data_IF_796503172027
#
_entry.id   IF_796503172027
#
_cell.length_a   1.000
_cell.length_b   1.000
_cell.length_c   1.000
_cell.angle_alpha   90.00
_cell.angle_beta   90.00
_cell.angle_gamma   90.00
#
_symmetry.space_group_name_H-M   'P 1'
#
loop_
_entity.id
_entity.type
_entity.pdbx_description
1 polymer ?
#
# COMPACT_ATOMS: atom_id res chain seq x y z
N UNK A 1 -19.92 20.77 14.47
CA UNK A 1 -20.65 19.70 13.99
C UNK A 1 -19.73 17.98 14.68
N UNK A 2 -19.76 17.62 15.35
CA UNK A 2 -19.89 16.53 16.08
C UNK A 2 -19.87 15.26 15.02
N UNK A 3 -19.13 14.46 14.37
CA UNK A 3 -19.09 13.45 14.12
C UNK A 3 -20.12 12.42 14.54
N UNK A 4 -20.99 11.13 14.04
CA UNK A 4 -20.57 10.66 14.73
C UNK A 4 -19.92 8.91 15.34
N UNK A 5 -20.17 9.16 16.44
CA UNK A 5 -19.42 8.04 17.03
C UNK A 5 -18.39 6.76 16.26
N UNK A 6 -19.63 6.33 16.28
CA UNK A 6 -18.89 5.33 14.86
C UNK A 6 -17.55 5.76 13.76
N UNK A 7 -17.94 6.66 13.17
CA UNK A 7 -16.64 6.89 12.19
C UNK A 7 -15.32 6.86 13.15
N UNK A 8 -15.37 8.20 14.34
CA UNK A 8 -14.44 7.69 15.14
C UNK A 8 -13.54 6.17 15.59
N UNK A 9 -14.68 5.48 16.08
CA UNK A 9 -14.87 4.14 17.04
C UNK A 9 -13.71 3.63 15.33
N UNK A 10 -14.21 3.58 14.08
CA UNK A 10 -13.66 3.07 12.56
C UNK A 10 -12.18 3.20 12.54
N UNK A 11 -11.95 4.88 12.79
CA UNK A 11 -10.81 5.08 12.28
C UNK A 11 -9.43 4.61 13.89
N UNK A 12 -9.89 4.57 14.67
CA UNK A 12 -9.31 4.17 15.99
C UNK A 12 -8.68 2.92 16.15
N UNK A 13 -10.29 2.06 15.59
CA UNK A 13 -9.61 0.53 15.34
C UNK A 13 -9.01 -0.11 14.11
N UNK A 14 -9.13 0.27 12.84
CA UNK A 14 -8.63 0.59 11.75
C UNK A 14 -6.97 1.02 12.33
N UNK A 15 -6.51 2.09 12.84
CA UNK A 15 -5.37 2.48 13.15
C UNK A 15 -4.54 1.59 14.02
N UNK A 16 -5.50 1.17 14.79
CA UNK A 16 -4.92 0.01 16.26
C UNK A 16 -4.25 -1.05 15.42
N UNK A 17 -5.20 -1.52 14.37
CA UNK A 17 -4.90 -2.77 13.80
C UNK A 17 -3.72 -2.63 13.23
N UNK A 18 -3.45 -1.70 12.38
CA UNK A 18 -2.28 -1.41 11.30
C UNK A 18 -0.86 -1.03 12.32
N UNK A 19 -1.59 -0.66 13.83
CA UNK A 19 -0.18 -0.77 14.89
C UNK A 19 0.42 -1.68 15.07
N UNK A 20 -0.16 -2.61 15.28
CA UNK A 20 0.02 -3.97 15.46
C UNK A 20 1.36 -4.32 15.01
N UNK A 21 1.21 -4.92 12.78
CA UNK A 21 1.96 -5.46 12.31
C UNK A 21 3.37 -4.50 12.33
N UNK A 22 2.86 -2.47 12.56
CA UNK A 22 3.94 -1.37 12.49
C UNK A 22 4.60 -1.75 13.74
N UNK A 23 4.17 -2.15 15.01
CA UNK A 23 5.04 -1.96 16.02
C UNK A 23 6.13 -3.31 16.58
N UNK A 24 5.52 -4.05 15.81
CA UNK A 24 6.17 -5.94 15.42
C UNK A 24 7.48 -5.25 14.30
N UNK A 25 7.25 -5.07 13.76
CA UNK A 25 8.22 -4.20 12.28
C UNK A 25 9.22 -3.43 13.13
N UNK A 26 9.12 -2.50 13.94
CA UNK A 26 9.91 -1.74 14.57
C UNK A 26 10.77 -3.15 15.64
N UNK A 27 10.24 -3.47 15.95
CA UNK A 27 11.12 -4.30 17.19
C UNK A 27 11.74 -5.41 16.69
N UNK A 28 11.63 -5.50 15.28
CA UNK A 28 12.62 -6.61 14.76
C UNK A 28 13.89 -5.84 13.79
N UNK A 29 13.19 -4.92 13.21
CA UNK A 29 14.28 -3.92 12.33
C UNK A 29 15.68 -3.06 12.74
N UNK A 30 15.19 -2.67 14.18
CA UNK A 30 15.91 -1.56 15.12
C UNK A 30 17.30 -2.75 15.80
N UNK A 31 16.69 -3.94 16.17
CA UNK A 31 17.86 -5.12 16.23
C UNK A 31 18.87 -5.39 15.41
N UNK A 32 17.92 -5.36 14.20
CA UNK A 32 19.20 -5.55 13.15
C UNK A 32 20.24 -4.45 12.35
N UNK A 33 19.46 -3.54 12.60
CA UNK A 33 20.54 -2.03 12.00
C UNK A 33 21.44 -2.15 13.38
N UNK A 34 21.19 -2.24 14.64
CA UNK A 34 22.29 -2.61 15.46
C UNK A 34 23.09 -3.78 15.48
N UNK A 35 22.80 -5.16 14.61
CA UNK A 35 23.69 -5.78 14.74
C UNK A 35 24.23 -6.78 13.46
N UNK A 36 23.59 -6.31 12.28
CA UNK A 36 23.68 -6.82 11.28
C UNK A 36 23.93 -6.01 9.92
N UNK A 37 25.55 -5.63 9.91
CA UNK A 37 25.44 -4.74 8.70
C UNK A 37 24.80 -4.70 7.18
N UNK A 38 24.25 -3.76 6.77
CA UNK A 38 23.25 -4.01 5.73
C UNK A 38 23.68 -4.55 4.35
N UNK A 39 25.26 -3.85 4.46
CA UNK A 39 25.83 -4.46 3.12
C UNK A 39 26.18 -6.35 3.25
N UNK A 40 26.23 -7.02 4.74
CA UNK A 40 25.77 -8.18 5.03
C UNK A 40 24.53 -8.67 4.67
N UNK A 41 23.64 -7.98 5.08
CA UNK A 41 22.45 -8.36 4.58
C UNK A 41 21.80 -8.44 3.29
N UNK A 42 22.11 -7.53 2.68
CA UNK A 42 22.19 -7.00 1.23
C UNK A 42 22.91 -8.43 0.25
N UNK A 43 24.05 -9.17 0.68
CA UNK A 43 24.78 -10.06 0.09
C UNK A 43 24.08 -11.29 0.52
N UNK A 44 23.33 -11.22 1.56
CA UNK A 44 22.63 -12.68 1.88
C UNK A 44 21.33 -13.01 1.25
N UNK A 45 20.71 -11.57 1.19
CA UNK A 45 19.21 -11.59 0.63
C UNK A 45 19.46 -12.00 -1.15
N UNK A 46 20.85 -11.50 -1.78
CA UNK A 46 21.27 -11.32 -3.18
C UNK A 46 21.44 -13.38 -3.25
N UNK A 47 21.88 -14.13 -2.01
CA UNK A 47 22.23 -15.60 -2.36
C UNK A 47 21.43 -16.13 -2.46
N UNK A 48 19.72 -15.93 -2.48
CA UNK A 48 18.78 -16.85 -1.76
C UNK A 48 17.22 -15.96 -3.04
N UNK A 49 16.92 -16.93 -3.57
CA UNK A 49 15.64 -16.49 -4.64
C UNK A 49 14.51 -16.10 -3.86
N UNK A 50 14.38 -16.63 -2.72
CA UNK A 50 12.77 -16.18 -2.04
C UNK A 50 13.08 -14.96 -1.60
N UNK A 51 14.27 -14.81 -0.75
CA UNK A 51 14.79 -13.39 -0.22
C UNK A 51 14.82 -12.37 -0.96
N UNK A 52 15.31 -12.88 -2.36
CA UNK A 52 15.48 -11.51 -3.43
C UNK A 52 14.08 -11.35 -3.61
N UNK A 53 12.94 -12.52 -4.09
CA UNK A 53 11.77 -12.11 -3.99
C UNK A 53 11.53 -11.15 -3.89
N UNK A 54 11.00 -11.78 -1.98
CA UNK A 54 10.56 -10.86 -0.73
C UNK A 54 11.20 -8.84 -1.13
N UNK A 55 12.52 -9.05 -1.90
CA UNK A 55 13.06 -7.61 -1.86
C UNK A 55 12.23 -6.85 -2.87
N UNK A 56 12.27 -7.53 -4.05
CA UNK A 56 11.62 -7.21 -4.88
C UNK A 56 10.04 -6.75 -4.92
N UNK A 57 9.26 -7.67 -4.44
CA UNK A 57 8.28 -7.20 -3.38
C UNK A 57 8.12 -5.95 -2.92
N UNK A 58 8.65 -5.95 -1.97
CA UNK A 58 8.86 -4.43 -1.21
C UNK A 58 9.55 -3.36 -2.09
N UNK A 59 10.04 -3.44 -3.47
CA UNK A 59 10.30 -2.16 -4.35
C UNK A 59 8.86 -2.18 -5.59
N UNK A 60 8.32 -3.41 -5.62
CA UNK A 60 6.96 -3.34 -6.34
C UNK A 60 5.88 -2.27 -5.15
N UNK A 61 5.71 -2.39 -3.38
CA UNK A 61 5.14 -1.84 -2.72
C UNK A 61 5.35 -0.74 -3.13
N UNK A 62 6.94 -0.15 -2.54
CA UNK A 62 6.89 1.00 -3.24
C UNK A 62 6.17 2.04 -4.38
N UNK A 63 5.80 0.96 -5.69
CA UNK A 63 4.59 1.72 -6.35
C UNK A 63 3.50 2.38 -5.74
N UNK A 64 2.88 2.15 -4.74
CA UNK A 64 1.99 2.54 -4.29
C UNK A 64 2.20 3.30 -3.38
N UNK A 65 2.97 3.20 -1.83
CA UNK A 65 3.58 3.64 -1.31
C UNK A 65 4.16 5.47 -1.19
N UNK A 66 4.81 5.95 -2.41
CA UNK A 66 5.51 6.53 -2.48
C UNK A 66 4.81 7.63 -3.51
N UNK A 67 3.99 7.48 -4.32
CA UNK A 67 3.11 8.67 -4.61
C UNK A 67 2.06 8.73 -3.64
N UNK A 68 1.33 7.83 -3.14
CA UNK A 68 0.16 8.20 -2.57
C UNK A 68 0.88 8.90 -0.66
N UNK A 69 2.22 8.70 -0.39
CA UNK A 69 2.53 9.80 0.70
C UNK A 69 2.85 11.06 0.17
N UNK A 70 3.39 11.23 -1.20
CA UNK A 70 3.48 12.55 -1.71
C UNK A 70 3.04 13.19 -2.34
N UNK A 71 1.39 12.29 -2.41
CA UNK A 71 0.33 13.41 -2.86
C UNK A 71 -0.41 13.96 -1.45
N UNK A 72 -0.18 12.49 -0.06
CA UNK A 72 -1.04 13.20 0.41
C UNK A 72 0.13 14.70 1.62
N UNK A 73 1.31 14.66 1.47
CA UNK A 73 2.07 15.97 1.28
C UNK A 73 1.60 17.08 1.58
N UNK A 74 1.32 17.95 2.25
CA UNK A 74 1.13 19.34 2.12
C UNK A 74 1.78 20.22 0.92
N UNK A 75 3.27 20.39 0.69
CA UNK A 75 3.66 20.79 -0.08
C UNK A 75 5.13 20.00 -0.79
N UNK A 76 6.00 20.27 -1.42
CA UNK A 76 6.77 19.42 -2.36
C UNK A 76 7.69 18.88 -1.67
N UNK A 77 8.10 20.10 -0.40
CA UNK A 77 9.35 19.69 0.24
C UNK A 77 8.91 18.41 1.24
N UNK A 78 8.27 18.83 2.31
CA UNK A 78 7.14 17.71 3.13
C UNK A 78 7.51 16.53 2.31
N UNK A 79 6.86 16.53 0.59
CA UNK A 79 6.57 15.21 0.06
C UNK A 79 8.17 14.58 0.02
N UNK A 80 9.39 15.54 -0.75
CA UNK A 80 10.25 14.61 -1.05
C UNK A 80 10.90 14.36 0.24
N UNK A 81 11.06 14.99 1.36
CA UNK A 81 11.33 14.82 2.94
C UNK A 81 10.61 12.88 3.05
N UNK A 82 9.05 13.05 3.32
CA UNK A 82 8.49 11.68 3.81
C UNK A 82 8.28 10.50 2.57
N UNK A 83 9.02 11.16 1.36
CA UNK A 83 9.43 9.77 0.23
C UNK A 83 10.83 9.55 0.71
N UNK A 84 11.91 10.45 0.75
CA UNK A 84 13.02 10.07 1.49
C UNK A 84 13.00 8.82 2.60
N UNK A 85 12.48 9.40 3.94
CA UNK A 85 12.27 8.46 4.53
C UNK A 85 11.36 7.23 4.81
N UNK A 86 10.43 7.17 3.97
CA UNK A 86 9.23 5.98 3.12
C UNK A 86 10.36 5.26 2.79
N UNK A 87 11.36 5.96 1.62
CA UNK A 87 12.23 4.94 1.01
C UNK A 87 13.30 4.29 1.61
N UNK A 88 13.55 4.88 2.86
CA UNK A 88 15.31 4.61 3.51
C UNK A 88 14.70 3.63 5.04
N UNK A 89 13.65 4.29 5.12
CA UNK A 89 13.40 3.22 6.28
C UNK A 89 12.64 2.64 6.55
N UNK A 90 11.28 2.20 5.17
CA UNK A 90 10.64 1.08 4.70
C UNK A 90 9.22 1.83 5.18
N UNK A 91 8.74 0.38 5.34
CA UNK A 91 7.01 0.12 5.94
C UNK A 91 6.83 0.73 7.57
N UNK A 92 8.02 0.70 8.21
CA UNK A 92 8.11 1.16 9.79
C UNK A 92 7.22 2.44 9.65
N UNK A 93 8.12 3.50 8.59
CA UNK A 93 7.61 4.90 8.54
C UNK A 93 6.53 4.80 7.72
N UNK A 94 5.99 4.36 6.78
CA UNK A 94 4.89 4.67 5.79
C UNK A 94 3.55 4.57 6.08
N UNK A 95 3.39 3.42 7.25
CA UNK A 95 2.13 2.75 7.72
C UNK A 95 2.22 3.58 9.44
N UNK A 96 3.48 4.29 9.80
CA UNK A 96 3.35 5.00 10.75
C UNK A 96 2.69 6.49 10.71
N UNK A 97 2.68 6.81 9.27
CA UNK A 97 2.31 8.29 8.56
C UNK A 97 1.09 8.03 8.64
N UNK A 98 0.66 6.95 7.75
CA UNK A 98 -0.81 6.55 7.00
C UNK A 98 -1.61 6.41 8.96
N UNK A 99 -1.27 5.73 9.45
CA UNK A 99 -1.80 5.66 10.56
C UNK A 99 -2.22 7.21 11.35
N UNK A 100 -1.53 7.77 12.03
CA UNK A 100 -1.06 9.13 12.05
C UNK A 100 -2.45 10.04 10.97
N UNK A 101 -2.29 9.70 10.02
CA UNK A 101 -3.23 10.60 8.53
C UNK A 101 -4.45 9.97 8.99
N UNK A 102 -4.89 8.74 9.62
CA UNK A 102 -6.16 8.24 10.18
C UNK A 102 -6.88 9.09 11.07
N UNK A 103 -5.83 8.56 12.23
CA UNK A 103 -6.05 9.06 13.42
C UNK A 103 -6.12 10.50 13.60
N UNK A 104 -5.55 11.01 13.30
CA UNK A 104 -5.90 12.96 12.95
C UNK A 104 -7.12 13.86 12.25
N UNK A 105 -7.10 12.75 11.35
CA UNK A 105 -8.34 12.91 10.30
C UNK A 105 -9.48 13.89 11.43
N UNK A 106 -10.52 14.60 10.74
CA UNK A 106 -11.76 15.18 10.97
C UNK A 106 -12.88 14.31 10.13
N UNK A 107 -12.58 13.45 9.84
CA UNK A 107 -13.90 12.97 8.58
C UNK A 107 -13.62 11.54 9.30
N UNK A 108 -14.71 11.06 8.70
CA UNK A 108 -14.73 9.16 8.28
C UNK A 108 -13.48 8.67 7.84
N UNK A 109 -13.45 7.27 8.21
CA UNK A 109 -11.84 6.63 7.58
C UNK A 109 -11.74 6.47 6.26
N UNK A 110 -12.75 7.14 5.35
CA UNK A 110 -12.76 7.32 3.72
C UNK A 110 -12.36 8.59 3.52
N UNK A 111 -12.35 9.75 4.43
CA UNK A 111 -12.26 10.90 3.81
C UNK A 111 -10.54 10.66 4.76
N UNK A 112 -10.03 10.19 5.89
CA UNK A 112 -9.09 10.06 5.94
C UNK A 112 -7.89 9.51 5.30
N UNK A 113 -8.31 8.71 4.74
CA UNK A 113 -7.93 7.62 3.28
C UNK A 113 -7.86 8.01 2.14
N UNK A 114 -8.73 8.52 1.75
CA UNK A 114 -9.08 9.04 0.50
C UNK A 114 -9.44 10.46 0.65
N UNK A 115 -8.68 11.31 0.94
CA UNK A 115 -9.29 12.80 1.51
C UNK A 115 -9.84 14.05 0.22
N UNK A 116 -9.72 13.46 -0.93
CA UNK A 116 -9.81 14.85 -2.11
C UNK A 116 -11.16 14.59 -2.72
N UNK A 117 -11.80 15.58 -2.14
CA UNK A 117 -13.47 15.36 -1.90
C UNK A 117 -13.88 16.69 -2.97
N UNK A 118 -13.11 16.80 -4.24
CA UNK A 118 -13.90 17.70 -5.52
C UNK A 118 -14.22 16.85 -6.42
N UNK A 119 -15.33 16.99 -7.44
CA UNK A 119 -15.82 16.59 -8.79
C UNK A 119 -14.09 16.70 -9.57
N UNK A 120 -14.12 15.41 -10.12
CA UNK A 120 -13.28 15.03 -10.97
C UNK A 120 -13.22 15.87 -12.23
N UNK A 121 -12.08 15.90 -12.57
CA UNK A 121 -11.31 17.00 -13.44
C UNK A 121 -11.87 16.53 -14.96
N UNK A 122 -12.75 15.75 -15.82
CA UNK A 122 -13.39 15.88 -17.01
C UNK A 122 -11.81 14.70 -17.06
N UNK A 123 -12.08 14.26 -18.46
CA UNK A 123 -10.76 12.89 -18.60
C UNK A 123 -10.08 13.62 -19.50
N UNK A 124 -9.07 13.80 -19.41
CA UNK A 124 -7.99 14.52 -20.00
C UNK A 124 -6.83 12.80 -20.54
N UNK A 125 -6.62 13.13 -21.90
CA UNK A 125 -5.75 11.91 -22.42
C UNK A 125 -4.13 12.54 -21.93
N UNK A 126 -3.99 13.69 -22.57
CA UNK A 126 -2.67 14.03 -21.57
C UNK A 126 -1.69 14.16 -20.68
N UNK A 127 -2.27 13.32 -19.64
CA UNK A 127 -1.56 13.38 -18.25
C UNK A 127 -0.25 12.66 -18.79
N UNK A 128 0.40 12.49 -19.40
CA UNK A 128 1.83 12.02 -19.29
C UNK A 128 2.21 11.79 -18.04
N UNK A 129 2.56 12.07 -17.00
CA UNK A 129 2.61 11.35 -15.18
C UNK A 129 1.33 10.26 -15.59
N UNK A 130 0.51 10.33 -15.62
CA UNK A 130 0.27 8.59 -15.36
C UNK A 130 0.61 7.39 -16.86
N UNK A 131 0.32 7.84 -17.71
CA UNK A 131 1.41 7.09 -18.84
C UNK A 131 2.47 6.64 -18.62
N UNK A 132 3.55 7.67 -17.78
CA UNK A 132 5.19 7.14 -17.24
C UNK A 132 4.26 6.33 -16.06
N UNK A 133 4.13 6.69 -15.12
CA UNK A 133 3.43 6.23 -14.11
C UNK A 133 3.34 4.62 -14.38
N UNK A 134 2.24 4.66 -14.78
CA UNK A 134 1.99 2.86 -15.71
C UNK A 134 2.71 2.36 -16.29
N UNK A 135 3.80 2.90 -17.43
CA UNK A 135 4.83 2.00 -17.55
C UNK A 135 5.98 1.55 -16.73
N UNK A 136 6.25 2.57 -15.59
CA UNK A 136 7.21 2.08 -14.44
C UNK A 136 6.16 1.02 -14.38
N UNK A 137 5.20 0.81 -13.26
CA UNK A 137 4.62 0.07 -12.85
C UNK A 137 4.19 -1.62 -13.37
N UNK A 138 3.86 -1.04 -14.55
CA UNK A 138 3.87 -2.06 -15.44
C UNK A 138 5.39 -3.20 -15.68
N UNK A 139 6.29 -2.33 -16.08
CA UNK A 139 7.90 -2.97 -15.91
C UNK A 139 8.26 -3.87 -14.87
N UNK A 140 8.10 -2.73 -13.60
CA UNK A 140 8.22 -3.43 -12.20
C UNK A 140 7.48 -4.71 -11.92
N UNK A 141 6.21 -4.59 -12.50
CA UNK A 141 5.38 -5.52 -12.45
C UNK A 141 5.73 -7.27 -13.63
N UNK A 142 6.16 -6.69 -14.47
CA UNK A 142 7.44 -7.91 -15.28
C UNK A 142 8.01 -8.39 -14.48
N UNK A 143 8.87 -7.64 -13.93
CA UNK A 143 10.32 -8.07 -13.15
C UNK A 143 9.66 -8.39 -11.71
N UNK A 144 9.00 -8.54 -11.23
CA UNK A 144 8.13 -9.12 -10.04
C UNK A 144 8.12 -10.53 -10.16
N UNK A 145 6.82 -10.40 -11.43
CA UNK A 145 5.94 -11.97 -11.91
C UNK A 145 6.84 -12.72 -12.31
N UNK A 146 8.25 -12.41 -13.12
CA UNK A 146 9.36 -13.30 -13.78
C UNK A 146 9.93 -13.76 -12.86
N UNK A 147 10.47 -12.92 -11.89
CA UNK A 147 11.46 -13.42 -10.71
C UNK A 147 10.98 -14.37 -9.67
N UNK A 148 9.52 -13.84 -9.56
CA UNK A 148 8.55 -14.60 -8.13
C UNK A 148 8.44 -16.27 -9.17
N UNK A 149 8.07 -16.43 -10.51
CA UNK A 149 8.31 -17.70 -11.33
C UNK A 149 9.95 -18.41 -10.94
N UNK A 150 10.66 -17.59 -11.41
CA UNK A 150 12.18 -17.89 -11.15
C UNK A 150 12.29 -18.74 -9.95
N UNK A 151 12.22 -18.17 -8.83
CA UNK A 151 11.83 -18.04 -7.57
C UNK A 151 11.53 -19.84 -6.89
N UNK A 152 10.26 -19.69 -7.67
CA UNK A 152 9.68 -21.00 -7.57
C UNK A 152 9.90 -22.33 -8.39
N UNK A 153 10.73 -22.29 -9.39
CA UNK A 153 11.23 -22.84 -10.46
C UNK A 153 12.49 -22.95 -9.93
N UNK A 154 13.21 -22.57 -9.05
CA UNK A 154 14.67 -22.65 -8.48
C UNK A 154 14.91 -23.50 -7.08
N UNK A 155 13.99 -22.63 -6.43
CA UNK A 155 13.77 -23.58 -4.68
C UNK A 155 12.67 -23.94 -4.44
N UNK A 156 12.34 -24.73 -3.62
CA UNK A 156 10.92 -24.84 -3.06
C UNK A 156 10.73 -23.56 -1.72
N UNK A 157 9.42 -23.57 -1.44
CA UNK A 157 8.47 -22.79 -0.95
C UNK A 157 9.63 -23.17 0.69
N UNK A 158 9.07 -24.26 1.21
CA UNK A 158 9.66 -24.45 2.41
C UNK A 158 11.18 -24.37 2.84
N UNK A 159 12.14 -24.23 1.59
CA UNK A 159 13.51 -24.09 1.71
C UNK A 159 13.87 -22.69 2.15
N UNK A 160 13.05 -21.61 0.98
CA UNK A 160 13.09 -20.36 0.91
C UNK A 160 12.81 -19.84 2.16
N UNK A 161 11.56 -20.51 2.98
CA UNK A 161 11.26 -20.03 4.77
C UNK A 161 11.99 -20.56 5.33
N UNK A 162 12.52 -21.78 5.14
CA UNK A 162 13.57 -21.99 6.06
C UNK A 162 14.84 -20.54 5.88
N UNK A 163 15.38 -20.33 5.38
CA UNK A 163 16.41 -19.46 4.77
C UNK A 163 16.06 -18.16 5.43
N UNK A 164 14.87 -17.59 5.39
CA UNK A 164 14.30 -16.33 5.17
C UNK A 164 13.96 -16.20 6.96
N UNK A 165 13.72 -17.52 7.53
CA UNK A 165 13.47 -17.45 8.90
C UNK A 165 14.85 -17.12 10.16
N UNK A 166 15.95 -17.57 9.12
CA UNK A 166 17.46 -18.36 9.66
C UNK A 166 18.09 -17.08 9.68
N UNK A 167 17.97 -15.95 8.31
CA UNK A 167 18.46 -14.55 7.98
C UNK A 167 17.90 -13.55 8.97
N UNK A 168 18.78 -12.64 9.16
CA UNK A 168 18.06 -11.44 9.81
C UNK A 168 17.12 -10.56 8.80
N UNK A 169 18.06 -10.06 7.80
CA UNK A 169 17.95 -9.12 7.06
C UNK A 169 16.80 -9.38 5.94
N UNK A 170 16.83 -10.93 5.41
CA UNK A 170 15.52 -11.62 5.04
C UNK A 170 14.37 -11.76 5.69
N UNK A 171 14.36 -12.19 6.63
CA UNK A 171 12.77 -12.00 7.88
C UNK A 171 12.81 -9.95 7.64
N UNK A 172 13.29 -9.88 8.29
CA UNK A 172 13.14 -8.11 8.07
C UNK A 172 12.48 -7.38 7.00
N UNK A 173 13.20 -7.86 5.84
CA UNK A 173 12.46 -7.67 4.77
C UNK A 173 10.80 -8.05 4.48
N UNK A 174 10.78 -9.74 5.03
CA UNK A 174 9.55 -10.15 4.76
C UNK A 174 8.66 -9.62 5.67
N UNK A 175 8.49 -9.25 6.34
CA UNK A 175 8.06 -8.51 7.85
C UNK A 175 7.57 -7.00 7.14
N UNK A 176 8.40 -6.19 6.55
CA UNK A 176 8.76 -5.02 6.16
C UNK A 176 7.45 -4.78 4.91
N UNK A 177 7.74 -5.94 3.94
CA UNK A 177 6.45 -5.91 3.14
C UNK A 177 4.86 -6.69 3.49
N UNK A 178 4.78 -7.37 4.61
CA UNK A 178 3.54 -7.94 5.49
C UNK A 178 3.15 -6.61 5.87
N UNK A 179 3.70 -5.64 6.85
CA UNK A 179 3.41 -4.22 6.88
C UNK A 179 2.79 -3.43 5.92
N UNK A 180 3.34 -3.76 5.09
CA UNK A 180 3.70 -2.54 3.48
C UNK A 180 1.76 -3.02 3.21
N UNK A 181 1.94 -4.15 2.98
CA UNK A 181 0.74 -5.05 2.72
C UNK A 181 -0.63 -4.58 3.54
N UNK A 182 -0.45 -4.61 4.81
CA UNK A 182 -1.69 -4.33 5.53
C UNK A 182 -2.16 -2.54 5.25
N UNK A 183 -1.80 -2.15 5.52
CA UNK A 183 -1.93 0.13 4.58
C UNK A 183 -2.41 -0.62 3.21
N UNK A 184 -1.87 -0.92 1.96
CA UNK A 184 -2.63 -1.34 0.64
C UNK A 184 -3.50 -2.14 0.99
N UNK A 185 -4.28 -2.94 1.44
CA UNK A 185 -5.65 -3.66 1.92
C UNK A 185 -6.58 -2.95 2.52
N UNK A 186 -6.22 -1.92 3.26
CA UNK A 186 -6.60 -0.87 4.18
C UNK A 186 -7.11 0.56 2.97
N UNK A 187 -5.76 0.51 1.59
CA UNK A 187 -6.44 1.34 0.89
C UNK A 187 -7.41 1.29 0.00
N UNK A 188 -7.63 -0.32 0.13
CA UNK A 188 -8.02 -1.14 -1.24
C UNK A 188 -9.34 -1.20 -0.46
N UNK A 189 -10.10 -1.53 0.40
CA UNK A 189 -10.95 -1.92 1.11
C UNK A 189 -11.68 -0.63 1.07
N UNK A 190 -11.21 0.71 1.54
CA UNK A 190 -11.22 2.13 1.92
C UNK A 190 -12.40 2.39 0.46
N UNK A 191 -11.06 1.83 -0.83
CA UNK A 191 -11.95 2.42 -2.22
C UNK A 191 -13.05 1.68 -2.81
N UNK A 192 -12.78 0.35 -2.83
CA UNK A 192 -13.46 -0.29 -3.46
C UNK A 192 -15.23 -0.88 -2.58
N UNK A 193 -15.13 -0.38 -1.34
CA UNK A 193 -15.91 -0.44 -0.82
C UNK A 193 -17.28 0.29 -0.57
N UNK A 194 -16.45 1.42 -1.19
CA UNK A 194 -17.52 2.50 -1.49
C UNK A 194 -18.41 2.31 -2.96
N UNK A 195 -18.26 1.43 -3.58
CA UNK A 195 -19.41 1.12 -4.59
C UNK A 195 -20.19 -0.14 -4.40
N UNK A 196 -19.97 -0.70 -3.17
CA UNK A 196 -20.81 -1.98 -2.91
C UNK A 196 -19.95 -3.47 -3.01
N UNK A 197 -19.43 -2.76 -3.76
CA UNK A 197 -18.57 -4.15 -4.52
C UNK A 197 -17.45 -5.22 -3.68
N UNK A 198 -18.48 -5.62 -2.38
CA UNK A 198 -17.27 -6.51 -1.34
C UNK A 198 -16.53 -7.60 -2.08
N UNK A 199 -17.41 -8.07 -3.23
CA UNK A 199 -16.84 -9.28 -4.10
C UNK A 199 -15.27 -8.88 -4.23
N UNK A 200 -15.24 -7.82 -5.15
CA UNK A 200 -14.19 -7.47 -5.93
C UNK A 200 -13.01 -7.01 -4.92
N UNK A 201 -13.59 -5.86 -3.45
CA UNK A 201 -12.59 -5.69 -2.56
C UNK A 201 -11.97 -7.35 -1.55
N UNK A 202 -12.84 -8.52 -1.79
CA UNK A 202 -12.21 -9.70 -0.91
C UNK A 202 -11.25 -10.31 -1.72
N UNK A 203 -11.85 -10.08 -3.47
CA UNK A 203 -10.98 -10.94 -4.32
C UNK A 203 -9.37 -10.36 -4.25
N UNK A 204 -9.38 -9.03 -3.99
CA UNK A 204 -8.05 -7.93 -4.12
C UNK A 204 -7.39 -8.33 -3.03
N UNK A 205 -7.93 -8.40 -1.75
CA UNK A 205 -7.24 -9.23 -0.83
C UNK A 205 -6.79 -9.80 -0.40
N UNK A 206 -7.67 -11.33 -0.56
CA UNK A 206 -6.94 -12.64 -0.72
C UNK A 206 -5.75 -12.69 -2.37
N UNK A 207 -6.17 -11.56 -3.21
CA UNK A 207 -4.72 -11.87 -3.86
C UNK A 207 -3.59 -11.05 -3.15
N UNK A 208 -3.06 -10.04 -2.63
CA UNK A 208 -2.84 -9.33 -1.64
C UNK A 208 -2.11 -10.34 -0.75
N UNK A 209 -2.65 -10.93 -0.24
CA UNK A 209 -2.41 -12.03 0.84
C UNK A 209 -1.66 -13.20 -0.06
N UNK A 210 -1.82 -13.61 -0.87
CA UNK A 210 -0.81 -14.69 -1.70
C UNK A 210 -0.29 -14.71 -2.52
N UNK A 211 0.00 -13.21 -3.00
CA UNK A 211 1.03 -13.32 -4.16
C UNK A 211 1.68 -11.81 -3.95
N UNK A 212 1.43 -10.61 -2.48
CA UNK A 212 2.37 -9.89 -2.51
C UNK A 212 1.74 -8.48 -3.20
N UNK A 213 2.97 -7.84 -3.05
CA UNK A 213 2.79 -6.09 -3.96
C UNK A 213 2.84 -6.56 -5.79
N UNK A 214 2.79 -7.69 -6.35
CA UNK A 214 2.23 -7.90 -6.86
C UNK A 214 0.50 -7.75 -7.66
N UNK A 215 0.01 -8.13 -6.65
CA UNK A 215 -1.07 -7.53 -6.71
C UNK A 215 -1.81 -6.21 -7.00
N UNK A 216 -0.91 -5.99 -5.89
CA UNK A 216 -0.86 -4.07 -5.25
C UNK A 216 -0.53 -3.77 -6.98
N UNK A 217 0.45 -3.78 -7.74
CA UNK A 217 0.32 -3.38 -8.95
C UNK A 217 -0.58 -3.77 -10.00
N UNK A 218 -1.32 -4.80 -10.04
CA UNK A 218 -2.13 -5.28 -11.10
C UNK A 218 -3.40 -4.08 -10.82
N UNK A 219 -3.24 -3.94 -9.03
CA UNK A 219 -4.71 -2.70 -8.79
C UNK A 219 -4.28 -1.73 -9.08
N UNK A 220 -3.54 -1.17 -8.91
CA UNK A 220 -2.87 0.26 -10.02
C UNK A 220 -3.19 0.21 -11.37
N UNK A 221 -2.48 -0.67 -11.83
CA UNK A 221 -2.78 -0.49 -13.03
C UNK A 221 -4.35 -0.66 -13.78
N UNK A 222 -4.93 -1.50 -13.38
CA UNK A 222 -6.21 -2.12 -13.09
C UNK A 222 -7.29 -0.21 -13.08
N UNK A 223 -7.07 0.19 -11.66
CA UNK A 223 -7.72 1.68 -11.26
C UNK A 223 -7.32 2.74 -12.55
N UNK A 224 -6.03 3.00 -12.71
CA UNK A 224 -5.68 3.95 -13.53
C UNK A 224 -5.68 3.89 -14.63
N UNK A 225 -6.38 2.85 -15.19
CA UNK A 225 -6.74 2.35 -16.59
C UNK A 225 -7.81 2.02 -16.91
N UNK A 226 -8.51 1.78 -15.63
CA UNK A 226 -10.02 1.55 -16.17
C UNK A 226 -10.96 2.40 -15.44
N UNK A 227 -11.42 2.51 -14.14
CA UNK A 227 -12.29 3.37 -13.71
C UNK A 227 -11.42 5.07 -13.62
N UNK A 228 -10.70 4.92 -13.20
CA UNK A 228 -9.63 6.37 -13.19
C UNK A 228 -9.12 6.77 -14.57
N UNK A 229 -9.41 6.23 -15.35
CA UNK A 229 -9.00 6.55 -16.79
C UNK A 229 -9.09 7.83 -17.09
N UNK A 230 -7.98 8.36 -17.76
CA UNK A 230 -7.92 10.03 -18.27
C UNK A 230 -7.64 11.06 -16.92
N UNK A 231 -7.69 10.60 -15.40
CA UNK A 231 -7.68 11.22 -14.17
C UNK A 231 -6.00 11.34 -13.86
N UNK A 232 -5.65 12.45 -13.17
CA UNK A 232 -4.29 12.82 -13.00
C UNK A 232 -4.35 11.91 -11.83
N UNK A 233 -2.91 11.49 -11.56
CA UNK A 233 -2.22 10.51 -10.48
C UNK A 233 -2.92 11.05 -8.95
N UNK A 234 -2.80 12.39 -8.67
CA UNK A 234 -3.66 12.98 -7.24
C UNK A 234 -5.09 12.23 -7.10
N UNK A 235 -6.09 12.62 -8.16
CA UNK A 235 -7.34 11.76 -8.11
C UNK A 235 -7.05 10.65 -7.98
N UNK A 236 -6.31 9.34 -9.28
CA UNK A 236 -6.03 8.03 -8.82
C UNK A 236 -5.89 7.61 -7.76
N UNK A 237 -4.97 8.55 -6.99
CA UNK A 237 -4.97 7.99 -4.91
C UNK A 237 -5.65 8.27 -4.06
N UNK A 238 -6.46 9.46 -4.69
CA UNK A 238 -6.49 10.13 -3.17
C UNK A 238 -8.16 10.14 -3.73
N UNK A 239 -8.66 10.34 -4.98
CA UNK A 239 -10.35 11.01 -5.09
C UNK A 239 -11.05 9.57 -3.74
N UNK A 240 -11.75 10.45 -3.10
CA UNK A 240 -12.56 9.77 -2.03
C UNK A 240 -14.19 10.60 -2.22
N UNK A 241 -14.44 11.05 -3.10
CA UNK A 241 -15.60 11.79 -3.83
C UNK A 241 -16.06 12.81 -2.93
N UNK A 242 -16.86 13.77 -3.59
CA UNK A 242 -17.43 14.93 -2.85
C UNK A 242 -19.27 14.26 -2.72
N UNK A 243 -19.35 13.62 -1.48
CA UNK A 243 -20.42 13.34 -0.77
C UNK A 243 -21.26 14.10 -1.53
N UNK A 244 -22.57 13.74 -1.77
CA UNK A 244 -23.77 14.43 -2.07
C UNK A 244 -24.13 13.99 0.10
N UNK A 245 -24.85 14.82 0.17
CA UNK A 245 -25.50 14.82 1.17
C UNK A 245 -27.02 13.77 1.56
N UNK A 246 -26.24 12.46 0.78
CA UNK A 246 -27.45 11.50 0.88
C UNK A 246 -27.32 10.14 1.52
N UNK A 247 -25.83 10.66 3.01
CA UNK A 247 -26.08 9.59 4.07
C UNK A 247 -27.98 9.68 4.59
N UNK A 248 -28.89 10.04 3.83
CA UNK A 248 -30.20 9.80 4.30
C UNK A 248 -30.67 8.68 3.11
N UNK A 249 -30.13 8.19 2.52
CA UNK A 249 -30.74 7.03 1.82
C UNK A 249 -31.11 5.67 2.73
N UNK A 250 -32.08 5.26 3.23
CA UNK A 250 -32.57 3.96 4.32
C UNK A 250 -31.53 2.84 3.16
N UNK A 251 -31.08 1.76 3.85
CA UNK A 251 -30.62 0.67 3.32
C UNK A 251 -31.76 -0.23 3.33
N UNK A 252 -33.13 0.17 2.76
CA UNK A 252 -33.93 -0.73 2.80
C UNK A 252 -34.72 0.08 1.36
N UNK A 253 -34.07 -0.79 0.24
CA UNK A 253 -35.12 -0.22 -0.58
C UNK A 253 -36.97 -1.36 -0.32
N UNK A 254 -37.69 -0.76 -0.12
CA UNK A 254 -38.77 -1.54 -0.14
C UNK A 254 -39.58 -1.40 -1.39
N UNK A 255 -39.08 -2.30 -1.92
CA UNK A 255 -40.31 -3.00 -2.72
C UNK A 255 -39.80 -4.30 -3.55
#
# INVERSE_FOLDING_TARGET
MFLPAHHLLARVVVGAVLAVPTVYFATVLFPAIRHVPLSEGFSHIRSNVWATSALIDYVAGLSFTLPYMWFRSPNSIVGVLVVLLCTTMGNVVSVALFIALIWTSRGTLRQAVLPLDHALHAPNTNTWGVVVYQWIVSILGLIYWAYLFYAAATESVPDGWAFIRSDTWSYVTLVDVLTGISMVVTYVLVRELRDGNILIALLWVLGLLCLGNGVTIVYLLYVSAGPMAGRSLQEVFLWGEAGPSSERAPLVKAH
#
